data_IF_495583168586
#
_entry.id   IF_495583168586
#
_cell.length_a   1.000
_cell.length_b   1.000
_cell.length_c   1.000
_cell.angle_alpha   90.00
_cell.angle_beta   90.00
_cell.angle_gamma   90.00
#
_symmetry.space_group_name_H-M   'P 1'
#
loop_
_entity.id
_entity.type
_entity.pdbx_description
1 polymer ?
#
# COMPACT_ATOMS: atom_id res chain seq x y z
N UNK A 1 19.75 4.83 -6.56
CA UNK A 1 19.13 5.35 -5.26
C UNK A 1 20.40 6.40 -4.74
N UNK A 2 19.71 7.73 -4.67
CA UNK A 2 20.80 8.96 -4.76
C UNK A 2 20.45 8.81 -3.19
N UNK A 3 21.66 10.17 -2.38
CA UNK A 3 21.63 10.57 -1.62
C UNK A 3 19.56 10.88 -0.63
N UNK A 4 19.61 11.66 -1.26
CA UNK A 4 17.71 11.87 -0.66
C UNK A 4 17.24 10.91 -0.61
N UNK A 5 17.38 9.44 -1.75
CA UNK A 5 16.57 8.51 -1.24
C UNK A 5 17.12 7.78 -0.12
N UNK A 6 18.27 7.79 0.04
CA UNK A 6 18.58 6.89 0.96
C UNK A 6 18.43 7.28 2.44
N UNK A 7 18.48 8.98 2.98
CA UNK A 7 18.71 9.47 3.81
C UNK A 7 17.32 10.23 4.16
N UNK A 8 16.94 11.22 3.31
CA UNK A 8 15.41 12.37 3.44
C UNK A 8 14.20 11.64 3.32
N UNK A 9 13.88 10.79 1.85
CA UNK A 9 12.63 10.41 1.74
C UNK A 9 12.04 9.37 2.86
N UNK A 10 13.29 8.86 3.80
CA UNK A 10 12.10 7.56 4.56
C UNK A 10 11.72 8.20 5.58
N UNK A 11 11.92 9.46 6.07
CA UNK A 11 11.26 10.18 6.87
C UNK A 11 10.57 10.89 6.68
N UNK A 12 10.26 11.65 5.54
CA UNK A 12 9.36 12.26 4.97
C UNK A 12 7.76 11.64 4.49
N UNK A 13 8.38 10.53 4.04
CA UNK A 13 7.12 9.32 3.77
C UNK A 13 6.70 9.09 5.04
N UNK A 14 8.03 8.11 6.48
CA UNK A 14 7.45 7.77 7.45
C UNK A 14 6.30 8.81 8.15
N UNK A 15 7.06 10.65 8.25
CA UNK A 15 5.96 11.81 8.24
C UNK A 15 4.30 11.68 7.88
N UNK A 16 4.36 11.52 6.60
CA UNK A 16 3.41 11.90 5.53
C UNK A 16 2.44 10.86 5.92
N UNK A 17 2.77 9.34 5.98
CA UNK A 17 2.03 8.23 6.61
C UNK A 17 2.15 7.79 7.76
N UNK A 18 2.27 8.82 8.40
CA UNK A 18 2.02 9.07 9.88
C UNK A 18 1.02 9.96 10.33
N UNK A 19 0.34 10.91 9.47
CA UNK A 19 -0.27 11.55 9.53
C UNK A 19 -1.71 11.12 10.06
N UNK A 20 -2.38 11.96 11.03
CA UNK A 20 -3.71 11.26 11.41
C UNK A 20 -4.86 11.03 10.48
N UNK A 21 -4.91 11.68 9.11
CA UNK A 21 -6.26 11.38 8.20
C UNK A 21 -5.47 10.06 7.26
N UNK A 22 -3.94 9.83 7.69
CA UNK A 22 -3.65 8.56 6.87
C UNK A 22 -4.08 7.23 7.66
N UNK A 23 -3.72 7.63 9.19
CA UNK A 23 -3.66 6.43 10.35
C UNK A 23 -5.30 5.79 10.40
N UNK A 24 -6.09 7.33 10.32
CA UNK A 24 -7.61 6.68 10.42
C UNK A 24 -8.02 5.55 9.32
N UNK A 25 -7.22 5.88 8.63
CA UNK A 25 -7.98 4.87 6.78
C UNK A 25 -7.28 3.44 7.46
N UNK A 26 -5.88 3.68 7.99
CA UNK A 26 -5.13 2.06 8.06
C UNK A 26 -5.64 1.58 9.50
N UNK A 27 -6.60 2.15 10.27
CA UNK A 27 -7.39 1.99 11.17
C UNK A 27 -8.35 1.21 10.84
N UNK A 28 -9.50 1.56 10.24
CA UNK A 28 -10.42 0.66 9.56
C UNK A 28 -10.77 -0.25 8.66
N UNK A 29 -8.93 -0.46 8.00
CA UNK A 29 -8.99 -1.15 7.03
C UNK A 29 -8.25 -2.51 7.92
N UNK A 30 -6.55 -2.49 7.92
CA UNK A 30 -5.89 -3.07 8.71
C UNK A 30 -6.33 -4.34 9.89
N UNK A 31 -6.95 -3.97 10.66
CA UNK A 31 -7.77 -4.86 11.69
C UNK A 31 -8.61 -6.19 11.03
N UNK A 32 -9.47 -5.81 9.56
CA UNK A 32 -10.03 -7.11 8.86
C UNK A 32 -9.07 -7.80 8.49
N UNK A 33 -7.76 -7.62 8.38
CA UNK A 33 -6.89 -8.60 7.79
C UNK A 33 -6.65 -10.21 8.78
N UNK A 34 -6.78 -11.44 8.43
CA UNK A 34 -6.56 -12.40 9.18
C UNK A 34 -5.63 -13.62 8.18
N UNK A 35 -5.66 -14.29 8.81
CA UNK A 35 -5.36 -15.87 8.71
C UNK A 35 -3.23 -15.93 8.20
N UNK A 36 -2.47 -16.00 7.27
CA UNK A 36 -1.67 -15.73 6.40
C UNK A 36 -1.96 -14.73 5.39
N UNK A 37 -0.99 -13.25 6.33
CA UNK A 37 -0.77 -12.13 5.45
C UNK A 37 0.34 -11.45 4.46
N UNK A 38 0.15 -10.96 3.01
CA UNK A 38 1.14 -10.74 2.92
C UNK A 38 0.89 -8.58 2.43
N UNK A 39 1.55 -8.26 3.38
CA UNK A 39 1.84 -6.85 3.37
C UNK A 39 2.71 -6.29 1.98
N UNK A 40 1.82 -5.72 1.18
CA UNK A 40 3.16 -5.37 -0.05
C UNK A 40 3.62 -4.01 0.36
N UNK A 41 4.64 -3.55 0.07
CA UNK A 41 4.99 -1.82 0.39
C UNK A 41 4.86 -2.14 2.18
N UNK A 42 5.87 -2.71 2.80
CA UNK A 42 5.49 -2.82 4.29
C UNK A 42 6.14 -1.66 4.28
N UNK A 43 7.30 -0.98 3.68
CA UNK A 43 7.71 0.57 4.28
C UNK A 43 8.23 0.76 5.93
N UNK A 44 7.98 1.37 6.36
CA UNK A 44 8.65 1.38 8.19
C UNK A 44 7.44 0.60 8.52
N UNK A 45 6.61 0.27 8.24
CA UNK A 45 5.48 -0.80 9.54
C UNK A 45 4.61 0.21 9.88
N UNK A 46 4.04 1.19 9.52
CA UNK A 46 2.96 1.86 9.59
C UNK A 46 1.78 0.94 10.00
N UNK A 47 1.46 -0.01 9.12
CA UNK A 47 0.37 -0.83 9.60
C UNK A 47 0.15 -1.64 10.74
N UNK A 48 1.79 -2.12 11.01
CA UNK A 48 1.70 -3.03 12.44
C UNK A 48 1.24 -2.45 13.53
N UNK A 49 0.54 -1.42 14.06
CA UNK A 49 0.18 -1.11 15.48
C UNK A 49 -1.59 -1.57 14.74
N UNK A 50 -1.90 -1.78 13.88
CA UNK A 50 -3.39 -1.71 13.83
C UNK A 50 -3.74 -3.19 13.48
N UNK A 51 -2.59 -3.97 13.23
CA UNK A 51 -3.31 -5.19 13.07
C UNK A 51 -4.02 -6.20 14.15
N UNK A 52 -4.79 -6.88 14.12
CA UNK A 52 -5.50 -7.94 15.03
C UNK A 52 -4.70 -9.24 15.40
N UNK A 53 -3.78 -9.41 16.58
CA UNK A 53 -3.27 -10.48 16.39
C UNK A 53 -3.63 -11.42 16.59
N UNK A 54 -4.70 -11.51 17.18
CA UNK A 54 -5.62 -12.77 17.38
C UNK A 54 -5.80 -13.47 16.13
N UNK A 55 -6.06 -12.91 14.82
CA UNK A 55 -6.32 -13.26 13.73
C UNK A 55 -5.49 -13.43 12.78
N UNK A 56 -3.86 -13.17 13.25
CA UNK A 56 -2.99 -12.93 11.86
C UNK A 56 -2.49 -15.00 12.43
N UNK A 57 -1.93 -15.59 11.69
CA UNK A 57 -1.19 -16.63 11.49
C UNK A 57 -0.02 -16.95 11.09
N UNK A 58 0.26 -16.08 10.53
CA UNK A 58 1.62 -15.19 9.57
C UNK A 58 1.61 -13.59 9.01
N UNK A 59 2.87 -13.07 9.19
CA UNK A 59 2.56 -12.07 8.31
C UNK A 59 3.96 -11.68 7.73
N UNK A 60 4.07 -11.59 6.44
CA UNK A 60 5.08 -11.47 5.38
C UNK A 60 4.85 -10.06 4.88
N UNK A 61 6.35 -9.43 5.08
CA UNK A 61 5.97 -7.99 4.68
C UNK A 61 6.95 -8.12 3.44
N UNK A 62 6.31 -7.30 2.61
CA UNK A 62 7.47 -6.72 1.04
C UNK A 62 8.01 -5.47 0.91
N UNK A 63 9.09 -5.28 0.79
CA UNK A 63 9.10 -3.94 0.71
C UNK A 63 10.82 -3.97 -0.23
N UNK A 64 10.67 -3.25 -1.35
CA UNK A 64 12.50 -3.22 -1.73
C UNK A 64 12.87 -2.12 -1.47
N UNK A 65 12.55 -1.22 -0.51
CA UNK A 65 13.45 -0.13 0.39
C UNK A 65 14.11 -0.70 1.74
N UNK A 66 15.43 -1.49 1.67
CA UNK A 66 15.84 -1.88 2.82
C UNK A 66 16.24 -0.95 3.83
N UNK A 67 16.20 0.31 3.50
CA UNK A 67 16.70 1.08 4.33
C UNK A 67 15.65 1.25 5.45
N UNK A 68 14.45 1.01 5.14
CA UNK A 68 13.04 1.40 5.54
C UNK A 68 13.15 -0.11 6.92
N UNK A 69 13.09 -0.82 6.38
CA UNK A 69 13.37 -2.54 7.39
C UNK A 69 14.12 -2.55 8.72
N UNK A 70 14.84 -1.73 9.19
CA UNK A 70 15.02 -1.17 10.65
C UNK A 70 13.57 -0.25 11.68
N UNK A 71 13.23 0.38 11.09
CA UNK A 71 11.85 0.48 12.08
C UNK A 71 10.69 0.14 11.37
N UNK A 72 10.60 -0.81 10.01
CA UNK A 72 9.93 -1.88 9.97
C UNK A 72 9.37 -2.69 11.53
N UNK A 73 11.14 -3.74 11.62
CA UNK A 73 11.03 -4.32 12.66
C UNK A 73 10.73 -4.15 14.14
N UNK A 74 11.14 -2.39 14.39
CA UNK A 74 10.94 -1.71 15.68
C UNK A 74 9.66 -1.84 16.04
N UNK A 75 9.02 -1.90 15.00
CA UNK A 75 7.56 -1.19 15.00
C UNK A 75 7.04 -2.55 15.28
N UNK A 76 7.64 -3.78 14.36
CA UNK A 76 7.17 -5.41 14.92
C UNK A 76 7.32 -5.69 16.12
N UNK A 77 8.55 -5.42 16.93
CA UNK A 77 8.53 -5.39 18.00
C UNK A 77 7.65 -5.16 19.16
N UNK A 78 7.62 -3.54 19.09
CA UNK A 78 6.52 -3.06 19.28
C UNK A 78 4.93 -3.18 19.76
N UNK A 79 4.79 -3.59 18.52
CA UNK A 79 3.51 -4.57 18.10
C UNK A 79 3.36 -6.30 18.87
N UNK A 80 4.06 -6.53 19.20
CA UNK A 80 4.75 -8.02 18.97
C UNK A 80 3.89 -8.65 18.67
N UNK A 81 4.59 -8.65 17.19
CA UNK A 81 3.84 -9.03 15.82
C UNK A 81 5.03 -9.60 15.03
N UNK A 82 5.58 -10.95 14.73
CA UNK A 82 6.45 -11.53 14.74
C UNK A 82 6.49 -11.30 12.76
N UNK A 83 7.16 -10.20 12.27
CA UNK A 83 7.14 -10.32 10.41
C UNK A 83 8.37 -10.66 9.60
N UNK A 84 8.08 -11.53 8.83
CA UNK A 84 9.33 -11.99 7.73
C UNK A 84 9.80 -10.68 6.73
N UNK A 85 10.15 -10.15 6.92
CA UNK A 85 10.66 -8.97 5.80
C UNK A 85 11.43 -9.41 4.94
N UNK A 86 10.54 -9.48 3.27
CA UNK A 86 11.21 -9.83 1.90
C UNK A 86 11.80 -8.04 1.40
N UNK A 87 13.01 -8.38 0.89
CA UNK A 87 13.64 -7.03 0.11
C UNK A 87 13.41 -7.33 -0.85
N UNK A 88 12.17 -7.45 -1.56
CA UNK A 88 11.90 -7.56 -2.98
C UNK A 88 10.19 -6.21 -3.36
N UNK A 89 10.58 -6.46 -4.85
CA UNK A 89 9.54 -5.68 -5.39
C UNK A 89 8.40 -6.53 -5.77
N UNK A 90 6.85 -5.90 -5.56
CA UNK A 90 5.89 -6.48 -5.59
C UNK A 90 5.38 -7.05 -6.83
N UNK A 91 6.11 -6.72 -7.91
CA UNK A 91 5.74 -7.17 -9.14
C UNK A 91 6.33 -8.71 -9.88
N UNK A 92 7.28 -9.23 -8.86
CA UNK A 92 7.50 -10.38 -9.07
C UNK A 92 7.93 -11.01 -7.98
N UNK A 93 6.93 -11.67 -6.96
CA UNK A 93 6.98 -12.41 -5.93
C UNK A 93 7.24 -14.20 -6.08
N UNK A 94 8.43 -14.60 -5.41
CA UNK A 94 9.04 -15.68 -5.16
C UNK A 94 7.93 -16.23 -4.32
N UNK A 95 7.01 -16.10 -3.99
CA UNK A 95 6.14 -16.96 -3.04
C UNK A 95 5.10 -17.79 -4.06
N UNK A 96 4.33 -19.28 -3.10
CA UNK A 96 3.68 -20.08 -4.21
C UNK A 96 2.17 -18.96 -4.77
N UNK A 97 1.66 -19.68 -5.09
CA UNK A 97 0.28 -19.42 -5.56
C UNK A 97 -0.73 -20.14 -4.61
N UNK A 98 -1.99 -18.99 -4.65
CA UNK A 98 -2.70 -19.94 -3.39
C UNK A 98 -2.19 -19.76 -1.82
N UNK A 99 -1.51 -18.73 -1.81
CA UNK A 99 -0.67 -19.05 -0.17
C UNK A 99 -1.15 -18.13 0.90
N UNK A 100 -1.78 -17.07 0.56
CA UNK A 100 -2.31 -15.90 1.75
C UNK A 100 -3.63 -15.61 1.47
N UNK A 101 -4.16 -15.60 2.69
CA UNK A 101 -5.71 -15.55 3.15
C UNK A 101 -6.05 -14.05 2.77
N UNK A 102 -5.21 -13.49 2.98
CA UNK A 102 -5.30 -11.94 3.02
C UNK A 102 -4.02 -11.22 2.20
N UNK A 103 -4.21 -10.36 1.20
CA UNK A 103 -2.79 -9.16 1.21
C UNK A 103 -3.47 -7.99 1.69
N UNK A 104 -2.27 -7.06 1.85
CA UNK A 104 -2.76 -5.80 2.52
C UNK A 104 -1.78 -4.82 1.90
N UNK A 105 -2.22 -3.73 0.97
CA UNK A 105 -1.78 -2.85 0.50
C UNK A 105 -1.95 -1.06 0.45
N UNK A 106 -1.08 -0.28 1.34
CA UNK A 106 -1.36 0.60 1.51
C UNK A 106 -0.69 2.18 0.93
N UNK A 107 -0.81 2.61 0.40
CA UNK A 107 -0.06 4.02 0.12
C UNK A 107 1.29 3.67 -0.67
N UNK A 108 0.96 2.32 -1.28
CA UNK A 108 2.30 1.55 -2.21
C UNK A 108 1.35 1.67 -4.00
N UNK A 109 0.31 1.09 -3.82
CA UNK A 109 0.12 0.87 -5.91
C UNK A 109 0.55 2.64 -6.30
N UNK A 110 0.35 3.56 -5.67
CA UNK A 110 0.90 5.06 -6.20
C UNK A 110 1.93 4.84 -6.80
N UNK A 111 2.98 4.27 -6.01
CA UNK A 111 4.35 4.19 -5.75
C UNK A 111 4.86 3.23 -6.59
N UNK A 112 4.25 1.95 -7.23
CA UNK A 112 5.11 0.70 -7.75
C UNK A 112 5.26 0.95 -9.10
N UNK A 113 6.29 0.79 -10.14
CA UNK A 113 6.34 1.54 -11.19
C UNK A 113 5.80 0.78 -12.30
N UNK A 114 5.20 -0.87 -12.79
CA UNK A 114 4.26 -1.37 -12.69
C UNK A 114 3.30 -1.65 -11.80
N UNK A 115 1.74 -1.43 -11.21
CA UNK A 115 0.59 -1.79 -10.67
C UNK A 115 0.08 -3.03 -11.54
N UNK A 116 -0.01 -2.84 -12.51
CA UNK A 116 -0.51 -3.65 -13.19
C UNK A 116 0.08 -5.80 -13.09
N UNK A 117 1.39 -5.32 -12.67
CA UNK A 117 1.76 -6.46 -12.60
C UNK A 117 2.27 -6.80 -11.30
N UNK A 118 2.46 -6.01 -10.48
CA UNK A 118 1.98 -6.58 -8.93
C UNK A 118 0.31 -6.39 -8.21
N UNK A 119 -0.69 -5.75 -9.10
CA UNK A 119 -2.34 -6.60 -9.02
C UNK A 119 -2.38 -8.13 -9.31
N UNK A 120 -1.48 -8.61 -10.93
CA UNK A 120 -1.62 -10.00 -10.77
C UNK A 120 -0.68 -10.73 -9.84
N UNK A 121 0.10 -10.49 -9.56
CA UNK A 121 0.92 -11.27 -8.36
C UNK A 121 0.07 -11.69 -6.81
N UNK A 122 -1.01 -10.33 -7.14
CA UNK A 122 -1.70 -10.07 -5.42
C UNK A 122 -2.63 -11.39 -5.74
N UNK A 123 -3.55 -11.07 -7.51
CA UNK A 123 -4.28 -12.13 -7.52
C UNK A 123 -3.78 -13.64 -7.69
N UNK A 124 -2.32 -13.64 -7.86
CA UNK A 124 -1.87 -15.53 -7.96
C UNK A 124 -1.55 -15.90 -6.62
N UNK A 125 -1.17 -14.94 -5.82
CA UNK A 125 -0.84 -15.52 -4.17
C UNK A 125 -1.83 -15.71 -3.72
N UNK A 126 -3.10 -14.76 -4.02
CA UNK A 126 -4.41 -14.94 -2.74
C UNK A 126 -5.01 -16.55 -2.81
N UNK A 127 -5.54 -17.08 -2.01
CA UNK A 127 -6.18 -18.18 -1.87
C UNK A 127 -7.90 -17.76 -2.74
N UNK A 128 -8.04 -18.61 -3.13
CA UNK A 128 -9.11 -18.87 -3.73
C UNK A 128 -10.45 -17.76 -2.73
N UNK A 129 -11.37 -17.09 -2.65
CA UNK A 129 -12.14 -16.00 -1.63
C UNK A 129 -11.04 -15.62 -0.58
N UNK A 130 -9.98 -15.43 -1.30
CA UNK A 130 -9.15 -14.68 -0.43
C UNK A 130 -9.33 -13.10 -0.75
N UNK A 131 -8.94 -12.34 0.34
CA UNK A 131 -9.33 -11.10 0.07
C UNK A 131 -8.39 -10.20 -0.16
N UNK A 132 -8.04 -8.72 -0.89
CA UNK A 132 -7.02 -7.82 -1.20
C UNK A 132 -7.60 -6.60 -0.17
N UNK A 133 -6.77 -6.13 0.82
CA UNK A 133 -7.61 -4.98 1.19
C UNK A 133 -6.85 -3.57 0.96
N UNK A 134 -7.37 -2.90 0.06
CA UNK A 134 -6.40 -1.47 -0.22
C UNK A 134 -6.49 -0.31 0.78
N UNK A 135 -6.12 0.77 0.54
CA UNK A 135 -5.48 2.12 0.35
C UNK A 135 -5.27 2.76 0.04
N UNK A 136 -5.01 3.41 -1.18
CA UNK A 136 -4.46 3.56 -2.27
C UNK A 136 -4.63 5.68 -2.13
N UNK A 137 -3.78 6.32 -2.56
CA UNK A 137 -3.25 7.42 -2.95
C UNK A 137 -3.85 7.85 -4.92
N UNK A 138 -4.65 8.62 -5.29
CA UNK A 138 -4.69 8.43 -6.81
C UNK A 138 -5.57 9.98 -7.17
N UNK A 139 -6.05 9.62 -8.60
CA UNK A 139 -6.74 10.70 -9.49
C UNK A 139 -7.60 11.15 -8.79
N UNK A 140 -8.03 12.67 -8.36
CA UNK A 140 -8.91 13.33 -8.06
C UNK A 140 -10.21 13.04 -9.13
N UNK A 141 -11.60 13.11 -8.79
CA UNK A 141 -12.93 13.10 -10.03
C UNK A 141 -13.38 14.33 -11.01
N UNK A 142 -12.64 15.35 -9.60
CA UNK A 142 -12.40 16.69 -10.54
C UNK A 142 -11.86 17.12 -11.52
N UNK A 143 -12.05 16.97 -12.76
CA UNK A 143 -11.52 17.51 -14.08
C UNK A 143 -10.43 18.37 -13.98
N UNK A 144 -10.76 19.36 -13.36
CA UNK A 144 -9.40 20.42 -12.77
C UNK A 144 -8.50 20.34 -12.27
N UNK A 145 -8.68 19.61 -10.90
CA UNK A 145 -8.09 19.08 -10.05
C UNK A 145 -7.25 17.96 -10.38
N UNK A 146 -7.45 16.98 -11.46
CA UNK A 146 -7.31 15.33 -12.17
C UNK A 146 -5.88 16.88 -13.63
N UNK A 147 -6.58 17.61 -14.22
CA UNK A 147 -5.45 18.35 -15.07
C UNK A 147 -4.28 18.71 -14.02
N UNK A 148 -4.46 19.57 -13.15
CA UNK A 148 -3.20 19.73 -11.98
C UNK A 148 -2.44 19.09 -11.66
N UNK A 149 -3.05 18.06 -10.73
CA UNK A 149 -2.47 16.32 -10.81
C UNK A 149 -1.73 16.13 -11.87
N UNK A 150 -1.79 16.00 -13.21
CA UNK A 150 -0.83 15.90 -14.29
C UNK A 150 -0.11 16.87 -14.66
N UNK A 151 0.14 17.77 -14.43
CA UNK A 151 1.01 19.12 -14.60
C UNK A 151 1.91 19.04 -13.35
N UNK A 152 1.79 18.99 -12.34
CA UNK A 152 2.95 18.62 -11.04
C UNK A 152 3.44 17.59 -11.02
N UNK A 153 3.21 16.35 -11.64
CA UNK A 153 2.85 14.84 -11.25
C UNK A 153 4.96 15.09 -11.30
N UNK A 154 4.84 15.35 -12.29
CA UNK A 154 6.82 15.42 -12.93
C UNK A 154 7.50 15.57 -11.58
N UNK A 155 7.37 16.88 -10.89
CA UNK A 155 8.18 17.14 -9.94
C UNK A 155 7.91 16.49 -8.76
N UNK A 156 6.55 16.22 -8.48
CA UNK A 156 5.88 15.40 -7.41
C UNK A 156 6.35 14.20 -7.30
N UNK A 157 6.96 13.06 -8.15
CA UNK A 157 7.13 11.88 -8.52
C UNK A 157 8.33 11.72 -7.32
N UNK A 158 9.58 12.71 -8.27
CA UNK A 158 10.80 12.27 -7.14
C UNK A 158 10.97 12.79 -6.26
N UNK A 159 9.97 13.68 -5.43
CA UNK A 159 10.33 14.32 -4.05
C UNK A 159 9.44 12.72 -3.43
N UNK A 160 8.09 12.09 -4.09
CA UNK A 160 7.18 11.97 -3.11
C UNK A 160 7.55 10.07 -3.42
N UNK A 161 8.96 9.49 -3.46
CA UNK A 161 9.47 8.39 -3.72
C UNK A 161 8.62 7.07 -4.99
N UNK A 162 8.10 8.35 -5.93
CA UNK A 162 7.75 7.77 -7.47
C UNK A 162 6.03 7.97 -7.28
N UNK A 163 5.18 7.89 -6.18
CA UNK A 163 4.26 8.76 -6.38
C UNK A 163 3.40 9.37 -7.10
N UNK A 164 2.51 8.31 -7.97
CA UNK A 164 1.48 8.92 -8.82
C UNK A 164 0.23 9.54 -8.43
N UNK A 165 0.22 11.10 -8.55
CA UNK A 165 -1.16 11.55 -8.24
C UNK A 165 -2.18 10.96 -9.43
N UNK A 166 -2.13 10.50 -10.21
CA UNK A 166 -3.07 10.23 -11.65
C UNK A 166 -3.21 8.85 -11.64
N UNK A 167 -3.25 8.05 -10.69
CA UNK A 167 -3.20 6.28 -10.74
C UNK A 167 -4.87 6.70 -10.36
N UNK A 168 -5.48 6.06 -11.74
CA UNK A 168 -6.92 5.53 -11.40
C UNK A 168 -6.81 4.02 -10.68
N UNK A 169 -7.17 4.16 -9.58
CA UNK A 169 -7.44 2.55 -8.74
C UNK A 169 -8.53 1.52 -8.85
N UNK A 170 -9.73 2.18 -9.01
CA UNK A 170 -10.37 1.40 -9.58
C UNK A 170 -10.26 0.64 -11.06
N UNK A 171 -9.74 1.49 -11.90
CA UNK A 171 -9.63 0.76 -13.62
C UNK A 171 -8.37 -0.36 -13.08
N UNK A 172 -7.25 0.39 -12.50
CA UNK A 172 -6.14 -1.31 -12.26
C UNK A 172 -6.77 -2.47 -11.72
N UNK A 173 -7.72 -2.25 -10.73
CA UNK A 173 -8.17 -3.63 -10.06
C UNK A 173 -9.50 -4.08 -10.81
N UNK A 174 -9.64 -3.13 -11.90
CA UNK A 174 -11.03 -4.07 -12.72
C UNK A 174 -9.77 -4.55 -13.87
N UNK A 175 -8.64 -4.12 -14.39
CA UNK A 175 -8.34 -4.86 -15.32
C UNK A 175 -7.04 -5.78 -15.22
N UNK A 176 -6.95 -5.94 -13.49
CA UNK A 176 -6.42 -7.12 -12.46
C UNK A 176 -7.30 -8.17 -12.84
N UNK A 177 -8.79 -8.01 -12.90
CA UNK A 177 -9.93 -8.95 -13.07
C UNK A 177 -10.18 -9.34 -11.43
N UNK A 178 -9.53 -8.48 -10.64
CA UNK A 178 -10.07 -8.08 -9.14
C UNK A 178 -11.92 -7.43 -9.12
N UNK A 179 -12.54 -8.36 -8.07
CA UNK A 179 -13.81 -7.72 -7.85
C UNK A 179 -14.02 -6.67 -6.93
N UNK A 180 -13.97 -5.32 -7.01
CA UNK A 180 -13.39 -4.55 -5.99
C UNK A 180 -14.94 -3.87 -5.46
N UNK A 181 -14.54 -3.95 -4.30
CA UNK A 181 -15.40 -2.91 -3.22
C UNK A 181 -15.02 -1.81 -3.07
N UNK A 182 -14.83 -0.54 -3.52
CA UNK A 182 -14.31 0.54 -3.57
C UNK A 182 -14.93 2.15 -3.06
N UNK A 183 -14.41 2.19 -1.77
CA UNK A 183 -14.80 3.81 -1.73
C UNK A 183 -13.81 4.64 -2.13
N UNK A 184 -14.29 5.78 -1.83
CA UNK A 184 -13.29 7.12 -2.32
C UNK A 184 -13.76 8.21 -1.97
N UNK A 185 -12.56 9.20 -1.43
CA UNK A 185 -12.82 10.67 -0.77
C UNK A 185 -11.93 11.82 -0.51
N UNK A 186 -11.97 12.42 -0.28
CA UNK A 186 -11.00 13.24 0.43
C UNK A 186 -10.39 12.78 1.82
N UNK A 187 -9.40 13.19 2.67
CA UNK A 187 -9.27 12.31 3.45
C UNK A 187 -8.95 13.88 4.48
N UNK A 188 -8.97 15.20 4.03
CA UNK A 188 -8.61 16.06 4.47
C UNK A 188 -7.38 16.96 4.14
N UNK A 189 -6.62 17.61 4.45
CA UNK A 189 -5.46 18.41 3.40
C UNK A 189 -5.94 19.41 2.24
N UNK A 190 -4.86 19.23 1.73
CA UNK A 190 -4.95 19.93 0.28
C UNK A 190 -5.25 18.89 -0.95
N UNK A 191 -6.73 19.26 -1.12
CA UNK A 191 -7.24 18.57 -2.29
C UNK A 191 -6.68 18.12 -3.72
N UNK A 192 -5.72 18.50 -4.18
CA UNK A 192 -4.88 18.40 -4.86
C UNK A 192 -4.38 16.72 -4.80
N UNK A 193 -3.84 16.57 -2.95
CA UNK A 193 -2.82 15.51 -2.61
C UNK A 193 -3.92 14.95 -1.89
N UNK A 194 -4.95 14.36 -1.96
CA UNK A 194 -5.52 13.92 -0.83
C UNK A 194 -6.91 13.32 -1.19
N UNK A 195 -7.04 12.87 -2.25
CA UNK A 195 -7.80 11.96 -3.05
C UNK A 195 -7.65 10.25 -2.53
N UNK A 196 -8.42 9.66 -2.22
CA UNK A 196 -7.90 8.06 -2.18
C UNK A 196 -8.90 7.32 -2.33
N UNK A 197 -8.83 6.38 -2.69
CA UNK A 197 -9.79 5.07 -2.82
C UNK A 197 -8.84 3.71 -1.50
N UNK A 198 -10.43 3.54 -1.13
CA UNK A 198 -9.66 2.21 -0.38
C UNK A 198 -10.75 1.39 -0.25
N UNK A 199 -10.98 0.07 0.32
CA UNK A 199 -11.91 -0.55 0.49
C UNK A 199 -11.04 -2.17 0.30
N UNK A 200 -11.93 -3.32 -0.18
CA UNK A 200 -11.84 -4.79 -0.72
C UNK A 200 -11.97 -5.62 -1.89
N UNK A 201 -11.05 -6.28 -2.19
CA UNK A 201 -10.99 -6.81 -3.71
C UNK A 201 -11.71 -8.40 -2.81
N UNK A 202 -11.86 -9.16 -3.90
CA UNK A 202 -11.60 -10.81 -3.57
C UNK A 202 -11.18 -11.62 -4.71
N UNK A 203 -10.64 -12.48 -4.39
CA UNK A 203 -10.20 -13.67 -5.67
C UNK A 203 -11.42 -14.22 -5.72
N UNK A 204 -11.43 -14.25 -7.29
CA UNK A 204 -13.06 -15.48 -7.71
C UNK A 204 -12.62 -16.86 -7.62
#
# INVERSE_FOLDING_TARGET
>A
MNWYDRHILPWLIDFACGLPMVQARRQMLVPQARGRVLEIGMGTGRNLPFYDRSKLTQLVGVDPALQMHPLAQRRSDKAGIAVELVGLSAERLPLPDDSFDTVVCTYTLCSIPDPAAALHEVQRVLKPGGQFLFCEHGRAPDGSLAQWQQRIEPLWKPLAGGCHLTRDVPLLLRDAGLNAQVEQGYIGGPRLLTYHYWGQARKS
#
